data_IF_659344101882
#
_entry.id   IF_659344101882
#
_cell.length_a   1.000
_cell.length_b   1.000
_cell.length_c   1.000
_cell.angle_alpha   90.00
_cell.angle_beta   90.00
_cell.angle_gamma   90.00
#
_symmetry.space_group_name_H-M   'P 1'
#
loop_
_entity.id
_entity.type
_entity.pdbx_description
1 polymer ?
#
# COMPACT_ATOMS: atom_id res chain seq x y z
N UNK A 1 -8.72 1.37 -0.63
CA UNK A 1 -7.57 0.68 0.21
C UNK A 1 -7.13 -0.22 0.43
N UNK A 2 -7.41 -1.36 0.85
CA UNK A 2 -5.89 -2.26 0.53
C UNK A 2 -5.38 -2.54 -0.25
N UNK A 3 -5.57 -2.94 -1.67
CA UNK A 3 -5.24 -3.15 -3.01
C UNK A 3 -3.80 -1.97 -2.97
N UNK A 4 -5.18 -0.57 -3.32
CA UNK A 4 -3.93 0.65 -3.42
C UNK A 4 -2.77 0.68 -2.36
N UNK A 5 -2.73 0.15 -1.03
CA UNK A 5 -1.96 0.19 -0.15
C UNK A 5 -0.71 -0.79 -0.72
N UNK A 6 -1.21 -2.10 -1.30
CA UNK A 6 -0.04 -2.68 -2.03
C UNK A 6 1.02 -1.98 -3.11
N UNK A 7 0.30 -1.02 -3.63
CA UNK A 7 0.92 -0.61 -4.83
C UNK A 7 2.34 0.18 -4.29
N UNK A 8 2.58 0.40 -3.38
CA UNK A 8 3.33 1.33 -2.02
C UNK A 8 3.97 0.24 -1.56
N UNK A 9 3.36 -0.06 -0.79
CA UNK A 9 4.03 -1.02 0.35
C UNK A 9 5.05 -2.54 -0.28
N UNK A 10 4.76 -3.14 -1.49
CA UNK A 10 4.92 -4.01 -1.96
C UNK A 10 6.60 -3.51 -2.94
N UNK A 11 6.72 -2.37 -3.08
CA UNK A 11 7.79 -1.95 -4.28
C UNK A 11 8.48 -0.51 -4.10
N UNK A 12 7.99 0.22 -2.62
CA UNK A 12 9.46 0.55 -1.89
C UNK A 12 9.30 0.79 -0.46
N UNK A 13 10.60 0.29 -0.04
CA UNK A 13 10.88 0.39 0.90
C UNK A 13 11.59 1.07 2.32
N UNK A 14 11.98 1.14 3.05
CA UNK A 14 12.00 1.70 4.16
C UNK A 14 14.33 2.58 3.51
N UNK A 15 13.67 3.84 3.39
CA UNK A 15 15.45 4.37 3.08
C UNK A 15 15.49 4.70 1.30
N UNK A 16 14.36 4.36 0.49
CA UNK A 16 14.15 4.43 -0.66
C UNK A 16 13.85 6.44 -0.51
N UNK A 17 14.60 7.05 -1.29
CA UNK A 17 14.55 8.76 -1.42
C UNK A 17 13.67 9.00 -3.05
N UNK A 18 12.37 9.99 -2.48
CA UNK A 18 11.72 10.40 -3.30
C UNK A 18 12.27 10.94 -4.64
N UNK A 19 12.60 10.94 -5.98
CA UNK A 19 13.59 11.48 -7.08
C UNK A 19 11.95 12.83 -7.43
N UNK A 20 12.24 14.29 -6.94
CA UNK A 20 11.35 15.30 -6.86
C UNK A 20 11.09 15.47 -8.56
N UNK A 21 12.11 15.58 -9.42
CA UNK A 21 11.78 15.71 -10.60
C UNK A 21 10.79 14.56 -11.54
N UNK A 22 10.25 13.36 -10.67
CA UNK A 22 9.87 12.41 -11.27
C UNK A 22 8.43 12.44 -10.51
N UNK A 23 7.76 13.20 -9.68
CA UNK A 23 6.79 13.08 -9.04
C UNK A 23 5.81 14.48 -9.54
N UNK A 24 4.97 13.87 -9.68
CA UNK A 24 3.81 15.33 -10.05
C UNK A 24 2.09 14.90 -9.81
N UNK A 25 1.73 16.04 -9.80
CA UNK A 25 -0.01 15.96 -8.94
C UNK A 25 -0.41 17.02 -9.64
N UNK A 26 -1.55 16.90 -10.71
CA UNK A 26 -2.11 18.23 -10.89
C UNK A 26 -3.65 18.75 -9.97
N UNK A 27 -3.33 18.03 -8.64
CA UNK A 27 -4.34 18.08 -7.46
C UNK A 27 -3.63 19.42 -7.00
N UNK A 28 -4.81 20.40 -5.69
CA UNK A 28 -4.74 21.50 -4.59
C UNK A 28 -4.22 21.05 -3.15
N UNK A 29 -3.29 21.61 -2.63
CA UNK A 29 -3.11 21.79 -1.68
C UNK A 29 -4.26 21.91 -0.70
N UNK A 30 -4.75 20.52 0.02
CA UNK A 30 -5.99 20.96 0.81
C UNK A 30 -5.90 22.12 1.70
N UNK A 31 -7.15 22.43 2.19
CA UNK A 31 -7.33 23.15 3.28
C UNK A 31 -6.51 23.18 4.02
N UNK A 32 -5.81 22.70 5.00
CA UNK A 32 -4.91 22.34 5.68
C UNK A 32 -3.60 22.14 5.20
N UNK A 33 -3.33 22.30 3.99
CA UNK A 33 -1.73 22.19 3.55
C UNK A 33 -0.63 21.09 3.48
N UNK A 34 -1.91 19.79 4.26
CA UNK A 34 -1.48 18.65 4.48
C UNK A 34 -1.39 17.76 2.85
N UNK A 35 -2.77 18.04 2.49
CA UNK A 35 -2.73 16.84 1.63
C UNK A 35 -2.91 17.17 0.21
N UNK A 36 -2.89 16.19 -0.65
CA UNK A 36 -3.20 17.13 -2.07
C UNK A 36 -4.87 16.93 -2.36
N UNK A 37 -5.63 17.08 -2.91
CA UNK A 37 -7.26 16.98 -3.24
C UNK A 37 -7.22 17.24 -4.83
N UNK A 38 -8.50 17.00 -5.01
CA UNK A 38 -8.73 17.30 -6.55
C UNK A 38 -8.12 16.39 -7.54
N UNK A 39 -7.33 16.17 -7.72
CA UNK A 39 -6.16 15.39 -8.56
C UNK A 39 -6.95 14.17 -9.10
N UNK A 40 -6.71 14.54 -10.31
CA UNK A 40 -7.62 13.26 -11.55
C UNK A 40 -6.22 12.81 -12.00
N UNK A 41 -5.49 13.05 -12.37
CA UNK A 41 -3.50 11.95 -11.91
C UNK A 41 -2.55 12.60 -11.38
N UNK A 42 -1.82 11.76 -11.23
CA UNK A 42 -0.78 11.99 -10.63
C UNK A 42 0.39 11.00 -10.02
N UNK A 43 1.80 11.01 -10.48
CA UNK A 43 2.83 10.19 -10.06
C UNK A 43 4.41 10.17 -9.23
N UNK A 44 4.76 9.77 -8.45
CA UNK A 44 5.53 9.36 -7.95
C UNK A 44 6.43 8.73 -8.29
N UNK A 45 7.76 8.66 -8.09
CA UNK A 45 8.60 8.12 -8.02
C UNK A 45 9.82 7.86 -6.89
N UNK A 46 9.93 6.96 -6.76
CA UNK A 46 11.14 6.70 -5.52
C UNK A 46 12.27 5.50 -5.90
N UNK A 47 12.73 6.16 -5.42
CA UNK A 47 14.94 5.25 -5.67
C UNK A 47 15.47 4.40 -4.59
N UNK A 48 16.05 3.42 -4.44
CA UNK A 48 16.77 3.26 -3.65
C UNK A 48 18.00 3.55 -3.90
N UNK A 49 18.67 4.13 -3.01
CA UNK A 49 20.25 5.10 -3.00
C UNK A 49 21.61 3.95 -3.10
N UNK A 50 21.15 2.54 -2.77
CA UNK A 50 22.11 1.57 -2.82
C UNK A 50 22.22 0.73 -3.37
N UNK A 51 20.89 0.45 -4.53
CA UNK A 51 21.00 -0.38 -5.91
C UNK A 51 20.48 -0.02 -6.82
N UNK A 52 19.77 1.32 -6.86
CA UNK A 52 19.39 2.09 -7.86
C UNK A 52 18.17 1.41 -8.34
N UNK A 53 17.35 1.04 -7.39
CA UNK A 53 16.37 0.14 -7.84
C UNK A 53 15.02 1.14 -8.04
N UNK A 54 13.97 1.45 -8.54
CA UNK A 54 13.19 2.06 -8.99
C UNK A 54 11.58 1.89 -8.92
N UNK A 55 10.52 2.50 -8.65
CA UNK A 55 9.32 2.42 -8.51
C UNK A 55 8.51 3.37 -8.76
N UNK A 56 7.65 3.36 -9.76
CA UNK A 56 6.95 4.83 -10.03
C UNK A 56 5.28 4.01 -9.93
N UNK A 57 4.89 5.03 -8.89
CA UNK A 57 3.30 4.59 -8.68
C UNK A 57 2.94 6.08 -9.77
N UNK A 58 1.64 5.26 -10.39
CA UNK A 58 0.77 6.55 -10.96
C UNK A 58 -0.62 6.20 -10.96
N UNK A 59 -1.47 7.30 -10.77
CA UNK A 59 -2.54 7.19 -10.48
C UNK A 59 -3.42 7.74 -12.03
N UNK A 60 -4.62 7.11 -12.07
CA UNK A 60 -5.70 7.83 -13.53
C UNK A 60 -6.80 8.01 -12.71
N UNK A 61 -7.66 8.89 -12.45
CA UNK A 61 -8.70 9.09 -12.68
C UNK A 61 -9.97 9.46 -13.59
N UNK A 62 -9.05 9.92 -15.03
CA UNK A 62 -9.57 10.78 -16.23
C UNK A 62 -10.18 9.48 -16.78
N UNK A 63 -11.37 9.94 -17.75
CA UNK A 63 -11.66 9.01 -18.57
C UNK A 63 -11.08 8.23 -19.89
N UNK A 64 -10.22 8.90 -19.77
CA UNK A 64 -9.28 8.53 -20.71
C UNK A 64 -8.19 7.78 -20.26
N UNK A 65 -7.63 6.83 -21.09
CA UNK A 65 -6.25 6.28 -21.39
C UNK A 65 -4.59 7.19 -21.54
N UNK A 66 -3.61 6.88 -20.75
CA UNK A 66 -3.00 7.93 -20.49
C UNK A 66 -1.39 7.47 -20.72
N UNK A 67 -0.86 7.65 -21.80
CA UNK A 67 0.28 6.94 -22.01
C UNK A 67 1.68 7.83 -20.92
N UNK A 68 2.34 6.83 -20.19
CA UNK A 68 3.79 7.91 -19.66
C UNK A 68 4.82 7.01 -20.36
N UNK A 69 5.73 8.16 -21.08
CA UNK A 69 7.10 7.50 -21.55
C UNK A 69 7.95 8.14 -20.39
N UNK A 70 8.59 7.11 -20.06
CA UNK A 70 9.89 7.29 -18.99
C UNK A 70 10.86 7.34 -19.91
N UNK A 71 11.92 8.47 -19.42
CA UNK A 71 13.39 8.46 -19.99
C UNK A 71 14.42 8.28 -18.35
N UNK A 72 15.04 7.42 -18.65
CA UNK A 72 15.84 6.63 -17.18
C UNK A 72 17.24 7.00 -17.49
N UNK A 73 18.19 7.94 -17.01
CA UNK A 73 19.39 8.23 -17.01
C UNK A 73 20.42 8.14 -16.03
N UNK A 74 19.87 8.28 -14.83
CA UNK A 74 21.22 8.71 -13.97
C UNK A 74 20.95 7.28 -12.34
N UNK A 75 20.24 6.17 -13.15
CA UNK A 75 19.66 5.44 -11.91
C UNK A 75 20.50 4.17 -12.47
N UNK A 76 20.79 3.21 -11.60
CA UNK A 76 22.20 2.34 -12.07
C UNK A 76 21.22 1.22 -12.48
N UNK A 77 19.93 1.26 -12.36
CA UNK A 77 19.18 -0.17 -13.08
C UNK A 77 18.27 0.79 -13.88
N UNK A 78 18.62 1.88 -14.43
CA UNK A 78 18.22 2.50 -15.75
C UNK A 78 17.81 1.40 -16.66
N UNK A 79 18.69 0.15 -17.02
CA UNK A 79 19.14 -0.81 -18.07
C UNK A 79 17.61 -2.08 -17.52
N UNK A 80 17.50 -1.92 -16.60
CA UNK A 80 16.53 -2.72 -15.89
C UNK A 80 15.10 -3.54 -16.16
N UNK A 81 14.47 -4.57 -16.96
CA UNK A 81 13.58 -4.70 -17.01
C UNK A 81 12.21 -4.10 -15.77
N UNK A 82 11.29 -3.47 -16.01
CA UNK A 82 10.12 -3.08 -15.32
C UNK A 82 8.85 -4.14 -15.47
N UNK A 83 8.24 -4.38 -14.08
CA UNK A 83 7.13 -5.08 -14.14
C UNK A 83 5.80 -3.65 -13.63
N UNK A 84 5.11 -4.43 -14.80
CA UNK A 84 3.60 -3.20 -14.44
C UNK A 84 2.94 -3.18 -13.67
N UNK A 85 2.35 -2.97 -12.58
CA UNK A 85 1.24 -3.78 -11.55
C UNK A 85 0.14 -2.45 -11.84
N UNK A 86 -0.86 -3.54 -12.24
CA UNK A 86 -2.40 -2.40 -12.39
C UNK A 86 -3.23 -3.03 -11.42
N UNK A 87 -4.06 -1.41 -10.65
CA UNK A 87 -5.80 -2.03 -9.65
C UNK A 87 -6.16 -0.89 -10.61
N UNK A 88 -7.33 -1.19 -11.13
CA UNK A 88 -8.64 -0.91 -11.39
C UNK A 88 -10.06 -1.17 -11.04
N UNK A 89 -10.99 -0.63 -11.77
CA UNK A 89 -12.63 -0.82 -11.15
C UNK A 89 -12.63 -1.68 -12.19
N UNK A 90 -14.03 -2.59 -11.97
CA UNK A 90 -14.47 -3.64 -13.04
C UNK A 90 -14.88 -2.79 -14.27
N UNK A 91 -14.02 -3.98 -15.68
CA UNK A 91 -14.77 -3.24 -16.67
C UNK A 91 -16.28 -3.20 -16.99
N UNK A 92 -17.44 -3.47 -16.58
CA UNK A 92 -18.47 -3.29 -16.51
C UNK A 92 -18.86 -3.13 -14.96
N UNK A 93 -20.04 -2.58 -14.58
CA UNK A 93 -20.46 -1.69 -13.64
C UNK A 93 -21.32 -3.29 -12.96
N UNK A 94 -21.92 -4.00 -13.86
CA UNK A 94 -23.10 -5.11 -13.42
C UNK A 94 -21.44 -6.27 -12.89
N UNK A 95 -20.46 -6.31 -13.30
CA UNK A 95 -19.66 -7.36 -12.92
C UNK A 95 -19.29 -7.39 -11.87
N UNK A 96 -19.50 -8.50 -10.92
CA UNK A 96 -19.58 -8.22 -9.44
C UNK A 96 -18.50 -9.16 -9.16
N UNK A 97 -17.36 -9.11 -9.91
CA UNK A 97 -15.88 -9.91 -9.78
C UNK A 97 -15.19 -8.50 -9.92
N UNK A 98 -14.90 -8.00 -9.14
CA UNK A 98 -13.64 -6.75 -8.47
C UNK A 98 -12.08 -7.43 -8.49
N UNK A 99 -12.23 -8.46 -7.97
CA UNK A 99 -11.06 -9.42 -7.82
C UNK A 99 -9.92 -9.42 -9.25
N UNK A 100 -10.81 -9.57 -9.81
CA UNK A 100 -9.87 -9.72 -11.28
C UNK A 100 -8.42 -8.69 -11.88
N UNK A 101 -8.92 -7.15 -11.55
CA UNK A 101 -8.51 -6.45 -11.48
C UNK A 101 -7.58 -5.56 -10.74
N UNK A 102 -7.37 -6.40 -9.36
CA UNK A 102 -6.72 -6.12 -8.36
C UNK A 102 -5.00 -6.50 -8.50
N UNK A 103 -4.05 -5.74 -7.99
CA UNK A 103 -2.97 -5.71 -7.90
C UNK A 103 -2.45 -7.07 -8.76
N UNK A 104 -2.88 -6.50 -10.02
CA UNK A 104 -2.20 -7.92 -10.94
C UNK A 104 -0.84 -6.93 -11.93
N UNK A 105 -0.61 -8.33 -12.05
CA UNK A 105 1.19 -7.67 -13.07
C UNK A 105 0.35 -8.06 -14.35
N UNK A 106 0.21 -6.56 -15.29
CA UNK A 106 -0.09 -6.95 -16.49
C UNK A 106 1.18 -6.73 -17.75
N UNK A 107 2.30 -6.45 -17.30
CA UNK A 107 3.03 -6.40 -18.58
C UNK A 107 4.51 -6.93 -17.74
N UNK A 108 5.72 -7.18 -18.31
CA UNK A 108 6.66 -6.98 -18.33
C UNK A 108 7.80 -6.28 -19.37
N UNK A 109 8.78 -4.78 -19.51
CA UNK A 109 8.94 -4.00 -20.51
C UNK A 109 10.32 -4.03 -20.47
N UNK A 110 11.01 -4.55 -20.81
CA UNK A 110 12.49 -4.05 -20.99
C UNK A 110 12.97 -2.64 -21.84
N UNK A 111 13.51 -1.78 -21.11
CA UNK A 111 13.40 -0.32 -22.09
C UNK A 111 14.31 -0.61 -22.80
N UNK A 112 14.65 0.59 -23.48
CA UNK A 112 14.87 0.58 -24.84
C UNK A 112 16.21 1.77 -24.56
N UNK A 113 17.35 1.16 -25.02
CA UNK A 113 18.60 2.50 -24.70
C UNK A 113 18.51 3.60 -26.27
N UNK A 114 18.53 4.70 -25.89
CA UNK A 114 17.95 6.16 -27.33
C UNK A 114 18.94 6.89 -26.33
N UNK A 115 20.23 7.56 -27.38
CA UNK A 115 20.94 8.75 -26.87
C UNK A 115 21.29 8.58 -25.55
N UNK A 116 22.13 7.27 -24.60
CA UNK A 116 22.97 7.43 -23.80
C UNK A 116 21.53 7.83 -22.51
N UNK A 117 20.36 7.22 -22.72
CA UNK A 117 19.22 6.90 -22.01
C UNK A 117 17.95 5.53 -22.07
N UNK A 118 17.79 5.02 -21.18
CA UNK A 118 16.78 4.36 -21.42
C UNK A 118 15.27 4.53 -21.04
N UNK A 119 14.78 3.96 -22.79
CA UNK A 119 13.18 4.56 -22.67
C UNK A 119 11.98 3.75 -22.47
N UNK A 120 10.96 3.80 -22.37
CA UNK A 120 9.81 3.33 -22.22
C UNK A 120 8.78 3.66 -22.42
N UNK A 121 7.58 2.62 -22.27
CA UNK A 121 6.33 3.46 -22.50
C UNK A 121 5.12 2.71 -21.97
N UNK A 122 4.14 3.40 -20.83
CA UNK A 122 3.27 2.81 -19.75
C UNK A 122 1.95 3.23 -20.41
N UNK A 123 0.75 2.73 -20.46
CA UNK A 123 -0.33 3.19 -21.12
C UNK A 123 -1.31 2.72 -19.44
N UNK A 124 -1.99 3.98 -18.87
CA UNK A 124 -2.83 4.00 -17.70
C UNK A 124 -4.01 3.92 -17.82
N UNK A 125 -4.96 3.04 -17.91
CA UNK A 125 -6.45 3.40 -18.28
C UNK A 125 -7.23 4.04 -17.17
N UNK A 126 -8.29 4.06 -17.44
CA UNK A 126 -9.10 5.26 -16.87
C UNK A 126 -9.54 4.35 -14.99
N UNK A 127 -9.92 4.96 -14.22
CA UNK A 127 -10.09 4.57 -12.77
C UNK A 127 -8.84 3.63 -12.31
N UNK A 128 -7.72 3.79 -13.30
CA UNK A 128 -6.49 3.26 -12.08
C UNK A 128 -5.50 3.60 -11.62
N UNK A 129 -4.89 2.78 -10.49
CA UNK A 129 -3.74 3.35 -10.19
C UNK A 129 -2.49 2.00 -10.67
N UNK A 130 -1.41 2.31 -11.22
CA UNK A 130 -0.35 1.16 -11.66
C UNK A 130 0.63 1.90 -11.10
N UNK A 131 1.84 0.55 -10.69
CA UNK A 131 2.95 0.79 -10.60
C UNK A 131 3.92 -0.22 -11.82
N UNK A 132 4.97 0.90 -11.80
CA UNK A 132 5.86 0.41 -12.74
C UNK A 132 7.27 0.14 -11.85
N UNK A 133 7.99 -0.92 -11.91
CA UNK A 133 8.79 -1.15 -11.22
C UNK A 133 10.05 -2.10 -11.36
N UNK A 134 11.23 -1.40 -10.93
CA UNK A 134 12.59 -2.99 -11.01
C UNK A 134 12.63 -3.63 -10.03
N UNK A 135 11.62 -3.23 -9.03
CA UNK A 135 11.74 -4.82 -8.11
C UNK A 135 10.62 -5.47 -8.41
N UNK A 136 10.65 -7.06 -8.42
CA UNK A 136 9.92 -7.89 -8.65
C UNK A 136 9.01 -8.42 -7.63
N UNK A 137 8.52 -7.95 -6.44
CA UNK A 137 7.40 -8.11 -5.43
C UNK A 137 7.36 -10.30 -6.13
N UNK A 138 8.08 -10.78 -5.65
CA UNK A 138 7.64 -12.18 -5.50
C UNK A 138 6.18 -12.04 -5.06
N UNK A 139 5.07 -13.07 -5.76
CA UNK A 139 3.93 -12.88 -5.14
C UNK A 139 3.90 -14.17 -4.13
N UNK A 140 3.92 -13.44 -3.14
CA UNK A 140 4.06 -14.30 -2.05
C UNK A 140 2.57 -15.03 -2.43
N UNK A 141 2.35 -15.84 -2.94
CA UNK A 141 1.67 -16.79 -2.92
C UNK A 141 0.78 -16.44 -1.47
N UNK A 142 -0.36 -15.91 -1.69
CA UNK A 142 -1.42 -16.12 -0.07
C UNK A 142 -1.26 -17.51 0.19
N UNK A 143 -0.76 -18.06 0.61
CA UNK A 143 -0.10 -19.17 1.56
C UNK A 143 -1.85 -19.47 1.81
N UNK A 144 -2.53 -20.12 0.89
CA UNK A 144 -3.94 -20.52 1.54
C UNK A 144 -4.05 -20.80 2.73
N UNK A 145 -3.76 -19.68 3.75
CA UNK A 145 -4.28 -20.49 5.13
C UNK A 145 -4.65 -21.38 5.29
N UNK A 146 -4.88 -22.72 5.10
CA UNK A 146 -5.88 -23.40 5.57
C UNK A 146 -6.62 -23.17 6.71
N UNK A 147 -8.21 -22.65 6.21
CA UNK A 147 -9.08 -22.05 6.91
C UNK A 147 -9.79 -23.32 7.36
N UNK A 148 -9.45 -24.35 7.25
CA UNK A 148 -10.22 -25.59 7.48
C UNK A 148 -9.99 -25.72 9.15
N UNK A 149 -8.66 -25.59 9.80
CA UNK A 149 -8.11 -25.46 11.27
C UNK A 149 -8.63 -23.79 12.08
N UNK A 150 -9.20 -23.50 11.45
CA UNK A 150 -9.90 -21.83 12.17
C UNK A 150 -10.79 -22.40 13.28
N UNK A 151 -10.33 -22.65 14.33
CA UNK A 151 -11.11 -22.93 15.56
C UNK A 151 -11.84 -21.24 15.20
N UNK A 152 -13.30 -21.41 15.86
CA UNK A 152 -14.42 -20.24 15.52
C UNK A 152 -13.46 -20.17 17.15
N UNK A 153 -13.96 -18.17 17.02
CA UNK A 153 -13.79 -17.81 18.49
C UNK A 153 -15.06 -18.67 19.17
N UNK A 154 -14.81 -19.48 20.58
CA UNK A 154 -15.32 -19.71 21.14
C UNK A 154 -16.55 -18.28 22.34
N UNK A 155 -17.84 -18.62 21.88
CA UNK A 155 -18.51 -17.59 22.69
C UNK A 155 -19.67 -18.02 23.86
N UNK A 156 -19.41 -17.62 25.19
CA UNK A 156 -19.46 -16.55 25.42
C UNK A 156 -17.74 -16.35 25.47
N UNK A 157 -17.18 -14.81 24.81
CA UNK A 157 -15.81 -14.36 25.09
C UNK A 157 -15.58 -14.02 26.15
N UNK A 158 -14.45 -13.59 26.48
CA UNK A 158 -13.53 -12.95 27.88
C UNK A 158 -12.28 -13.04 27.30
N UNK A 159 -11.58 -11.48 27.67
CA UNK A 159 -10.14 -11.31 28.11
C UNK A 159 -10.34 -10.64 29.33
N UNK A 160 -8.79 -11.25 30.21
CA UNK A 160 -8.78 -10.98 31.17
C UNK A 160 -7.37 -9.90 31.15
N UNK A 161 -6.49 -10.05 29.54
CA UNK A 161 -5.60 -9.24 29.50
C UNK A 161 -4.14 -9.80 29.92
N UNK A 162 -3.86 -11.02 30.62
CA UNK A 162 -3.17 -11.32 31.92
C UNK A 162 -2.09 -12.22 30.61
N UNK A 163 -2.81 -12.65 29.86
CA UNK A 163 -1.40 -13.63 29.02
C UNK A 163 -0.77 -14.31 29.19
N UNK A 164 -0.38 -15.32 30.37
CA UNK A 164 0.82 -15.34 31.27
C UNK A 164 0.61 -16.57 30.18
N UNK A 165 -0.13 -17.66 29.71
CA UNK A 165 0.14 -18.39 28.85
C UNK A 165 1.23 -18.01 27.48
N UNK A 166 1.13 -16.92 26.92
CA UNK A 166 2.16 -16.70 26.05
C UNK A 166 3.34 -15.75 25.85
N UNK A 167 4.16 -16.39 24.73
CA UNK A 167 5.62 -15.70 25.21
C UNK A 167 5.94 -14.41 26.40
N UNK A 168 7.00 -14.48 26.53
CA UNK A 168 7.12 -12.93 27.74
C UNK A 168 7.05 -11.91 26.85
N UNK A 169 7.22 -11.50 25.22
CA UNK A 169 7.24 -10.28 24.30
C UNK A 169 5.77 -10.70 24.13
N UNK A 170 4.65 -11.39 24.17
CA UNK A 170 3.91 -11.13 23.44
C UNK A 170 2.64 -9.91 23.25
N UNK A 171 2.90 -9.06 24.12
CA UNK A 171 1.77 -7.74 24.17
C UNK A 171 3.10 -6.68 23.62
N UNK A 172 4.38 -6.59 23.89
CA UNK A 172 5.13 -5.37 23.29
C UNK A 172 5.84 -5.81 21.94
N UNK A 173 5.42 -7.44 21.19
CA UNK A 173 5.59 -7.62 19.66
C UNK A 173 4.94 -7.38 18.87
N UNK A 174 3.27 -6.78 19.40
CA UNK A 174 2.22 -6.88 18.68
C UNK A 174 1.55 -5.17 19.04
N UNK A 175 1.77 -4.63 19.39
CA UNK A 175 2.12 -3.08 20.20
C UNK A 175 1.17 -3.02 21.30
N UNK A 176 1.29 -4.03 22.29
CA UNK A 176 0.05 -3.99 22.81
C UNK A 176 -1.79 -3.91 23.03
N UNK A 177 -1.28 -4.39 21.35
CA UNK A 177 -2.95 -4.87 20.89
C UNK A 177 -3.56 -6.28 22.00
N UNK A 178 -4.53 -5.74 22.15
CA UNK A 178 -5.36 -6.84 22.80
C UNK A 178 -5.56 -8.24 22.11
N UNK A 179 -5.59 -9.70 22.45
CA UNK A 179 -5.88 -10.85 21.83
C UNK A 179 -7.69 -10.49 21.19
N UNK A 180 -7.52 -11.01 19.45
CA UNK A 180 -8.52 -10.98 18.68
C UNK A 180 -9.68 -9.94 18.30
N UNK A 181 -8.74 -8.83 18.76
CA UNK A 181 -9.31 -7.08 18.56
C UNK A 181 -8.55 -6.38 17.64
N UNK A 182 -9.12 -5.35 16.70
CA UNK A 182 -8.65 -4.46 15.85
C UNK A 182 -9.09 -3.03 16.06
N UNK A 183 -8.36 -2.05 16.23
CA UNK A 183 -8.72 -0.70 16.40
C UNK A 183 -9.31 -0.25 15.24
N UNK A 184 -10.48 0.36 15.29
CA UNK A 184 -11.03 1.39 14.31
C UNK A 184 -10.73 2.34 14.42
N UNK A 185 -10.32 2.70 15.82
CA UNK A 185 -10.23 4.12 16.23
C UNK A 185 -10.34 4.13 17.44
N UNK A 186 -9.76 5.43 18.17
CA UNK A 186 -8.92 5.20 19.54
C UNK A 186 -7.69 4.79 20.61
N UNK A 187 -7.19 3.84 19.44
CA UNK A 187 -5.53 3.26 19.89
C UNK A 187 -6.17 2.54 21.51
N UNK A 188 -6.28 1.63 21.33
CA UNK A 188 -6.74 0.64 22.47
C UNK A 188 -5.16 -0.24 22.64
N UNK A 189 -5.28 0.02 23.99
CA UNK A 189 -3.73 -0.95 24.52
C UNK A 189 -3.91 -1.20 25.69
N UNK A 190 -3.14 -2.66 25.89
CA UNK A 190 -3.44 -3.11 27.55
C UNK A 190 -1.88 -2.40 28.27
N UNK A 191 -2.38 -2.26 29.43
CA UNK A 191 -1.70 -1.35 30.17
C UNK A 191 -1.70 -2.51 31.41
N UNK A 192 -0.19 -2.80 31.68
CA UNK A 192 0.40 -3.69 32.45
C UNK A 192 0.86 -3.15 33.95
N UNK A 193 0.03 -3.84 34.75
CA UNK A 193 0.38 -2.96 36.49
C UNK A 193 0.46 -4.37 37.09
N UNK A 194 0.49 -4.12 38.46
CA UNK A 194 1.44 -5.07 39.41
C UNK A 194 -0.17 -5.35 40.19
N UNK A 195 -1.27 -4.68 39.61
CA UNK A 195 -2.90 -4.83 40.40
C UNK A 195 -3.33 -5.79 39.10
N UNK A 196 -3.01 -6.05 38.17
CA UNK A 196 -3.49 -6.84 36.84
C UNK A 196 -3.79 -5.98 35.84
N UNK A 197 -3.43 -6.57 34.36
CA UNK A 197 -3.73 -5.65 33.29
C UNK A 197 -5.20 -5.17 32.97
N UNK A 198 -5.22 -3.98 31.99
CA UNK A 198 -6.23 -3.64 31.37
C UNK A 198 -6.13 -2.98 30.53
N UNK A 199 -6.96 -2.58 30.10
CA UNK A 199 -7.17 -1.97 28.68
C UNK A 199 -7.96 -1.00 28.79
N UNK A 200 -6.92 0.01 27.44
CA UNK A 200 -7.01 1.60 27.96
C UNK A 200 -7.06 2.37 26.82
N UNK A 201 -7.85 3.33 26.76
CA UNK A 201 -8.12 3.51 25.15
C UNK A 201 -7.15 5.03 25.38
N UNK A 202 -5.90 5.25 24.43
CA UNK A 202 -5.25 6.09 24.40
C UNK A 202 -5.30 7.37 23.98
N UNK A 203 -6.23 7.36 22.76
CA UNK A 203 -6.42 8.06 22.48
C UNK A 203 -7.85 8.63 22.46
N UNK A 204 -8.74 9.83 22.91
CA UNK A 204 -10.15 10.13 22.76
C UNK A 204 -10.41 10.53 21.46
N UNK A 205 -11.37 9.67 21.17
CA UNK A 205 -12.15 9.93 19.75
C UNK A 205 -12.49 11.01 19.82
N UNK A 206 -12.90 12.33 19.38
CA UNK A 206 -13.75 13.21 19.17
C UNK A 206 -14.99 12.51 18.05
N UNK A 207 -15.96 12.91 19.11
CA UNK A 207 -17.18 12.04 18.42
C UNK A 207 -17.45 13.21 17.08
N UNK A 208 -16.83 12.87 15.41
CA UNK A 208 -17.39 13.74 14.02
C UNK A 208 -18.30 12.72 13.61
N UNK A 209 -19.32 12.67 13.84
CA UNK A 209 -20.23 11.94 13.34
C UNK A 209 -20.61 12.35 12.05
N UNK A 210 -20.74 13.33 11.97
CA UNK A 210 -21.50 14.14 10.86
C UNK A 210 -20.73 14.31 9.61
N UNK A 211 -19.47 13.70 9.36
CA UNK A 211 -18.07 13.93 8.16
C UNK A 211 -18.07 12.44 7.50
N UNK A 212 -19.06 12.01 7.52
CA UNK A 212 -18.74 10.39 7.10
C UNK A 212 -19.81 10.37 5.65
#
# INVERSE_FOLDING_TARGET
GFYTSLHFSRFIEKGWAFIDSACYSDGKPGGDGHAIVDAVYSYMTAADPETGDYSTIITNTTAETMDYTFTVSALDKAFAPVSVWETRGPDSKDSGEYDENYFKKIADITPVEKDGAYTYTVSVKPDSIVTVSTVFPERTEYVNMDTSEKTLLSLPYSDDFEYSDYPEDYLSSRGYAPRYTTDEGGAFEVEVSDSGNYLVQQITQDIRAKDW
#
